data_IF_485593522140
#
_entry.id   IF_485593522140
#
_cell.length_a   1.000
_cell.length_b   1.000
_cell.length_c   1.000
_cell.angle_alpha   90.00
_cell.angle_beta   90.00
_cell.angle_gamma   90.00
#
_symmetry.space_group_name_H-M   'P 1'
#
loop_
_entity.id
_entity.type
_entity.pdbx_description
1 polymer ?
#
# COMPACT_ATOMS: atom_id res chain seq x y z
N UNK A 1 -8.71 -8.57 -12.98
CA UNK A 1 -8.15 -10.12 -12.62
C UNK A 1 -7.26 -10.68 -12.65
N UNK A 2 -6.44 -11.48 -11.91
CA UNK A 2 -5.46 -12.16 -11.72
C UNK A 2 -5.19 -13.36 -11.87
N UNK A 3 -4.42 -14.47 -12.13
CA UNK A 3 -4.42 -15.63 -12.49
C UNK A 3 -3.51 -16.12 -11.13
N UNK A 4 -5.00 -16.83 -10.61
CA UNK A 4 -4.65 -17.61 -9.16
C UNK A 4 -3.43 -18.35 -9.11
N UNK A 5 -2.50 -18.91 -10.39
CA UNK A 5 -1.24 -19.58 -10.06
C UNK A 5 -0.37 -18.64 -9.52
N UNK A 6 -0.55 -17.14 -9.58
CA UNK A 6 0.65 -16.18 -8.31
C UNK A 6 0.40 -16.20 -7.16
N UNK A 7 -0.90 -17.21 -6.53
CA UNK A 7 -1.00 -16.81 -4.66
C UNK A 7 -1.41 -18.59 -4.90
N UNK A 8 -1.83 -19.45 -5.47
CA UNK A 8 -2.48 -20.76 -5.29
C UNK A 8 -1.51 -21.03 -5.98
N UNK A 9 -1.00 -22.44 -5.00
CA UNK A 9 -0.09 -23.01 -6.13
C UNK A 9 -0.86 -24.50 -6.64
N UNK A 10 -0.61 -24.64 -8.10
CA UNK A 10 -1.01 -25.81 -8.76
C UNK A 10 -2.08 -25.34 -9.41
N UNK A 11 -2.55 -24.05 -9.64
CA UNK A 11 -3.80 -23.73 -10.38
C UNK A 11 -3.68 -23.58 -11.90
N UNK A 12 -4.48 -23.81 -12.31
CA UNK A 12 -4.53 -23.38 -13.44
C UNK A 12 -4.07 -21.83 -14.51
N UNK A 13 -3.18 -21.90 -15.05
CA UNK A 13 -2.69 -20.40 -15.83
C UNK A 13 -3.81 -19.71 -16.30
N UNK A 14 -4.99 -20.38 -16.72
CA UNK A 14 -6.26 -19.68 -17.28
C UNK A 14 -6.82 -19.47 -16.40
N UNK A 15 -7.11 -19.75 -14.73
CA UNK A 15 -7.63 -19.38 -13.84
C UNK A 15 -7.39 -18.10 -13.41
N UNK A 16 -8.23 -17.35 -12.98
CA UNK A 16 -8.00 -15.68 -12.42
C UNK A 16 -9.34 -15.04 -11.55
N UNK A 17 -8.61 -14.74 -10.54
CA UNK A 17 -9.94 -13.90 -9.76
C UNK A 17 -9.69 -12.76 -9.50
N UNK A 18 -10.61 -11.86 -8.86
CA UNK A 18 -10.71 -10.52 -7.98
C UNK A 18 -9.50 -11.02 -6.54
N UNK A 19 -8.54 -10.45 -6.54
CA UNK A 19 -7.74 -10.66 -5.39
C UNK A 19 -8.03 -8.73 -4.78
N UNK A 20 -8.49 -8.88 -3.35
CA UNK A 20 -8.11 -7.49 -2.47
C UNK A 20 -7.33 -7.17 -2.59
N UNK A 21 -6.62 -6.10 -2.65
CA UNK A 21 -6.13 -5.09 -1.28
C UNK A 21 -6.59 -4.71 -0.12
N UNK A 22 -5.85 -4.88 0.89
CA UNK A 22 -6.94 -4.88 1.98
C UNK A 22 -6.07 -4.33 2.76
N UNK A 23 -6.31 -3.10 4.04
CA UNK A 23 -5.82 -2.75 4.60
C UNK A 23 -6.73 -3.11 6.19
N UNK A 24 -6.11 -3.16 7.57
CA UNK A 24 -6.37 -3.17 9.14
C UNK A 24 -6.24 -2.13 9.81
N UNK A 25 -7.44 -1.77 10.47
CA UNK A 25 -7.79 -1.00 11.54
C UNK A 25 -7.31 -2.09 12.64
N UNK A 26 -6.02 -1.31 13.52
CA UNK A 26 -6.41 -2.23 14.78
C UNK A 26 -6.09 -1.03 15.87
N UNK A 27 -6.76 -1.17 16.79
CA UNK A 27 -6.45 -0.81 18.11
C UNK A 27 -5.83 -1.43 19.47
N UNK A 28 -4.93 -0.83 20.18
CA UNK A 28 -3.98 -0.96 21.39
C UNK A 28 -4.73 -1.46 22.08
N UNK A 29 -4.35 -2.68 22.76
CA UNK A 29 -5.69 -2.63 23.65
C UNK A 29 -5.40 -1.72 25.33
N UNK A 30 -3.91 -1.28 25.80
CA UNK A 30 -4.01 -0.83 26.69
C UNK A 30 -3.52 0.86 26.49
N UNK A 31 -3.16 1.52 25.63
CA UNK A 31 -2.88 2.60 25.14
C UNK A 31 -4.39 3.31 24.41
N UNK A 32 -5.24 2.54 23.85
CA UNK A 32 -6.39 3.04 22.62
C UNK A 32 -5.74 3.54 21.39
N UNK A 33 -4.39 3.34 21.13
CA UNK A 33 -3.96 4.03 20.08
C UNK A 33 -4.67 3.02 18.73
N UNK A 34 -4.63 4.13 17.53
CA UNK A 34 -5.51 3.71 16.70
C UNK A 34 -3.37 3.04 15.70
N UNK A 35 -3.87 1.76 14.84
CA UNK A 35 -2.68 1.21 14.03
C UNK A 35 -3.31 0.91 12.50
N UNK A 36 -2.86 1.67 12.02
CA UNK A 36 -3.05 1.08 10.48
C UNK A 36 -1.85 -0.06 9.90
N UNK A 37 -2.62 -1.00 9.50
CA UNK A 37 -1.42 -2.15 8.45
C UNK A 37 -2.22 -1.62 7.54
N UNK A 38 -0.75 -1.39 6.27
CA UNK A 38 -1.17 -0.78 5.19
C UNK A 38 -2.53 0.31 4.44
N UNK A 39 -1.91 0.40 3.84
CA UNK A 39 -2.52 1.90 3.15
C UNK A 39 -3.73 1.27 1.68
N UNK A 40 -3.82 0.21 1.14
CA UNK A 40 -4.03 -0.40 0.16
C UNK A 40 -3.22 0.32 -1.03
N UNK A 41 -3.72 0.35 -2.24
CA UNK A 41 -3.95 0.99 -3.73
C UNK A 41 -4.27 2.44 -3.78
N UNK A 42 -3.58 3.24 -4.15
CA UNK A 42 -4.02 4.79 -4.38
C UNK A 42 -4.69 4.89 -5.69
N UNK A 43 -5.51 5.24 -5.57
CA UNK A 43 -6.45 6.33 -6.78
C UNK A 43 -5.69 7.18 -7.72
N UNK A 44 -4.55 7.73 -7.13
CA UNK A 44 -3.67 8.36 -8.35
C UNK A 44 -2.59 7.82 -8.64
N UNK A 45 -2.79 6.41 -9.99
CA UNK A 45 -2.42 5.47 -10.34
C UNK A 45 -1.25 6.34 -11.10
N UNK A 46 -1.34 7.63 -11.86
CA UNK A 46 -0.53 8.39 -12.74
C UNK A 46 1.00 9.07 -11.66
N UNK A 47 0.73 8.99 -10.50
CA UNK A 47 2.20 9.34 -9.53
C UNK A 47 2.60 8.08 -9.50
N UNK A 48 2.29 6.73 -9.45
CA UNK A 48 2.97 5.04 -9.52
C UNK A 48 4.02 5.60 -10.45
N UNK A 49 4.99 4.79 -10.10
CA UNK A 49 6.33 4.40 -11.11
C UNK A 49 5.96 3.97 -12.19
N UNK A 50 6.56 4.22 -13.88
CA UNK A 50 6.19 4.34 -14.99
C UNK A 50 6.02 2.43 -15.35
N UNK A 51 6.62 1.56 -14.62
CA UNK A 51 6.57 0.02 -14.81
C UNK A 51 5.81 -0.65 -13.92
N UNK A 52 5.00 0.20 -13.08
CA UNK A 52 3.88 -0.31 -12.08
C UNK A 52 2.95 0.10 -12.86
N UNK A 53 2.48 1.23 -13.60
CA UNK A 53 1.80 1.36 -14.45
C UNK A 53 1.44 1.00 -15.43
N UNK A 54 2.05 0.28 -16.37
CA UNK A 54 2.37 -0.80 -17.55
C UNK A 54 1.85 -1.33 -16.95
N UNK A 55 2.24 -2.74 -15.74
CA UNK A 55 1.83 -3.60 -14.97
C UNK A 55 0.37 -3.72 -14.77
N UNK A 56 -0.20 -2.53 -13.99
CA UNK A 56 -1.91 -2.34 -14.09
C UNK A 56 -2.45 -2.53 -14.88
N UNK A 57 -1.83 -1.54 -16.45
CA UNK A 57 -2.78 -1.75 -17.14
C UNK A 57 -3.09 -2.92 -18.52
N UNK A 58 -1.67 -3.74 -18.05
CA UNK A 58 -1.36 -4.58 -19.37
C UNK A 58 -1.72 -5.98 -18.30
N UNK A 59 -1.63 -6.26 -17.35
CA UNK A 59 -1.51 -7.48 -16.25
C UNK A 59 -2.47 -7.69 -15.26
N UNK A 60 -3.09 -6.41 -14.47
CA UNK A 60 -3.57 -6.06 -13.15
C UNK A 60 -3.76 -5.02 -13.00
N UNK A 61 -5.41 -4.84 -13.69
CA UNK A 61 -6.10 -3.55 -13.64
C UNK A 61 -6.92 -3.65 -12.55
N UNK A 62 -6.42 -2.34 -11.57
CA UNK A 62 -6.90 -1.97 -10.30
C UNK A 62 -8.27 -2.23 -10.53
N UNK A 63 -9.78 -1.60 -9.69
CA UNK A 63 -10.49 -1.29 -9.15
C UNK A 63 -10.91 -0.67 -7.89
N UNK A 64 -10.80 0.61 -7.71
CA UNK A 64 -10.84 1.16 -6.25
C UNK A 64 -11.60 2.03 -5.80
N UNK A 65 -12.87 1.26 -6.07
CA UNK A 65 -13.85 1.66 -5.32
C UNK A 65 -14.09 2.89 -3.83
N UNK A 66 -13.09 2.72 -3.59
CA UNK A 66 -12.96 3.27 -1.64
C UNK A 66 -11.56 3.12 -1.81
N UNK A 67 -10.85 4.33 -1.10
CA UNK A 67 -9.93 4.47 -0.33
C UNK A 67 -9.69 4.27 0.74
N UNK A 68 -8.42 3.98 1.69
CA UNK A 68 -8.03 3.88 3.27
C UNK A 68 -9.09 5.07 4.07
N UNK A 69 -8.79 6.24 3.73
CA UNK A 69 -9.30 7.70 4.27
C UNK A 69 -10.73 7.25 4.58
N UNK A 70 -11.67 6.85 3.18
CA UNK A 70 -12.63 6.93 3.02
C UNK A 70 -13.22 5.51 4.16
N UNK A 71 -12.51 4.57 4.15
CA UNK A 71 -12.84 3.49 4.80
C UNK A 71 -12.89 3.61 6.11
N UNK A 72 -12.09 4.44 6.68
CA UNK A 72 -12.08 4.92 8.11
C UNK A 72 -13.13 6.12 8.36
N UNK A 73 -13.67 6.53 7.65
CA UNK A 73 -14.48 7.55 8.00
C UNK A 73 -15.60 6.99 8.03
N UNK A 74 -16.05 6.06 7.05
CA UNK A 74 -17.29 4.96 7.37
C UNK A 74 -17.28 4.89 8.61
N UNK A 75 -15.92 3.94 9.39
CA UNK A 75 -16.31 3.62 10.68
C UNK A 75 -15.72 4.47 11.95
N UNK A 76 -16.08 5.91 11.57
CA UNK A 76 -16.13 6.92 12.50
C UNK A 76 -14.63 7.36 12.91
N UNK A 77 -13.87 6.89 11.85
CA UNK A 77 -12.37 7.44 12.39
C UNK A 77 -11.99 8.31 11.56
N UNK A 78 -10.94 9.43 11.47
CA UNK A 78 -10.50 10.13 10.54
C UNK A 78 -9.27 9.76 10.63
N UNK A 79 -8.52 9.67 9.57
CA UNK A 79 -6.77 9.55 9.27
C UNK A 79 -6.21 10.44 10.07
N UNK A 80 -6.78 11.64 10.68
CA UNK A 80 -5.90 12.38 12.09
C UNK A 80 -6.20 11.58 13.62
N UNK A 81 -6.72 10.42 13.53
CA UNK A 81 -7.05 9.82 14.71
C UNK A 81 -5.56 8.48 14.68
N UNK A 82 -4.92 8.38 13.68
CA UNK A 82 -4.21 6.97 13.23
C UNK A 82 -2.46 7.55 14.39
N UNK A 83 -2.34 6.86 14.82
CA UNK A 83 -1.17 7.36 15.56
C UNK A 83 0.47 6.93 14.69
N UNK A 84 -0.22 5.95 14.08
CA UNK A 84 0.88 4.73 13.80
C UNK A 84 -0.06 4.31 12.27
N UNK A 85 0.94 4.11 10.69
CA UNK A 85 0.95 3.52 10.27
C UNK A 85 1.78 2.15 9.70
N UNK A 86 1.74 0.85 9.59
CA UNK A 86 2.48 -0.42 9.41
C UNK A 86 2.47 -0.70 7.94
N UNK A 87 3.70 -0.06 7.50
CA UNK A 87 3.83 -0.96 5.73
C UNK A 87 4.50 -2.11 6.04
N UNK A 88 4.43 -3.40 5.73
CA UNK A 88 5.22 -4.44 5.28
C UNK A 88 6.43 -4.78 4.47
N UNK A 89 5.50 -3.35 3.51
CA UNK A 89 7.12 -3.15 1.93
C UNK A 89 6.31 -2.06 1.22
N UNK A 90 7.07 -2.13 0.35
CA UNK A 90 6.79 -1.08 -0.19
C UNK A 90 5.57 -0.95 -2.23
N UNK A 91 5.73 -2.22 -2.11
CA UNK A 91 4.69 -2.62 -3.17
C UNK A 91 3.50 -1.24 -3.25
N UNK A 92 3.11 -1.08 -5.06
CA UNK A 92 2.12 -0.15 -4.82
C UNK A 92 0.71 -0.55 -4.57
N UNK A 93 0.35 -1.90 -3.84
CA UNK A 93 -0.80 -2.25 -3.45
C UNK A 93 -0.83 -2.26 -1.79
N UNK A 94 0.12 -1.61 -1.48
CA UNK A 94 0.21 -1.14 -0.08
C UNK A 94 0.62 0.02 0.66
N UNK A 95 0.86 0.82 -0.10
CA UNK A 95 1.08 2.42 -0.15
C UNK A 95 0.58 3.04 -0.13
N UNK A 96 -0.54 3.16 -0.01
CA UNK A 96 -1.56 3.81 -0.56
C UNK A 96 -1.51 5.93 -1.22
N UNK A 97 -2.84 6.03 -0.91
CA UNK A 97 -2.47 7.55 -0.50
C UNK A 97 -1.60 7.53 1.30
N UNK A 98 -1.18 8.31 1.05
CA UNK A 98 -0.46 9.18 2.85
C UNK A 98 -1.04 10.20 3.07
N UNK A 99 -1.54 11.04 1.94
CA UNK A 99 -1.47 12.60 2.50
C UNK A 99 -2.47 12.72 3.40
N UNK A 100 -3.56 11.81 3.42
CA UNK A 100 -4.39 12.49 5.08
C UNK A 100 -3.97 12.33 6.11
N UNK A 101 -2.47 10.85 6.49
CA UNK A 101 -2.07 10.55 7.59
C UNK A 101 -1.24 11.56 8.43
N UNK A 102 -1.58 12.92 8.39
CA UNK A 102 -0.44 13.99 8.93
C UNK A 102 -0.08 13.65 10.62
N UNK A 103 -0.69 13.35 10.80
CA UNK A 103 -0.28 12.99 12.34
C UNK A 103 0.58 11.39 12.63
N UNK A 104 -0.08 10.47 11.58
CA UNK A 104 0.72 9.24 11.71
C UNK A 104 2.08 9.19 11.55
N UNK A 105 3.15 8.67 12.28
CA UNK A 105 3.79 7.82 12.27
C UNK A 105 4.72 6.44 11.12
N UNK A 106 5.11 6.25 10.17
CA UNK A 106 4.91 5.58 9.76
C UNK A 106 5.79 4.11 9.80
N UNK A 107 5.53 3.33 10.20
CA UNK A 107 6.75 2.64 10.26
C UNK A 107 6.72 1.52 9.02
N UNK A 108 8.31 1.13 8.93
CA UNK A 108 8.43 -0.35 7.65
C UNK A 108 9.65 -0.42 8.06
N UNK A 109 10.47 -1.91 7.87
CA UNK A 109 11.73 -2.74 8.28
C UNK A 109 12.75 -1.79 7.70
N UNK A 110 13.93 -1.97 8.50
CA UNK A 110 14.98 -0.78 8.53
C UNK A 110 15.63 -1.47 6.57
N UNK A 111 15.27 -2.35 6.17
CA UNK A 111 15.64 -3.56 5.21
C UNK A 111 15.45 -2.56 3.81
N UNK A 112 14.39 -1.88 3.68
CA UNK A 112 13.80 -0.72 2.82
C UNK A 112 14.35 0.89 2.45
N UNK A 113 15.66 0.76 3.29
CA UNK A 113 16.60 2.11 2.81
C UNK A 113 17.04 2.12 1.64
N UNK A 114 17.60 1.12 1.01
CA UNK A 114 18.42 0.71 -0.42
C UNK A 114 17.19 0.69 -1.59
N UNK A 115 16.27 0.46 -1.10
CA UNK A 115 15.12 0.45 -2.00
C UNK A 115 14.68 1.65 -2.52
N UNK A 116 14.20 2.59 -1.60
CA UNK A 116 13.74 4.24 -1.06
C UNK A 116 15.13 5.03 -1.78
N UNK A 117 16.48 4.51 -1.22
CA UNK A 117 17.60 5.44 -2.31
C UNK A 117 17.39 4.99 -3.80
N UNK A 118 17.32 3.98 -3.94
CA UNK A 118 17.52 3.36 -5.45
C UNK A 118 15.78 3.47 -5.85
N UNK A 119 15.26 4.09 -5.66
CA UNK A 119 13.59 3.47 -6.18
C UNK A 119 13.66 5.08 -6.76
N UNK A 120 12.45 4.90 -7.99
CA UNK A 120 11.68 6.05 -8.49
C UNK A 120 11.69 7.81 -8.06
N UNK A 121 12.09 8.38 -9.16
CA UNK A 121 12.67 8.36 -10.40
C UNK A 121 13.95 8.56 -10.10
N UNK A 122 15.04 8.44 -9.18
CA UNK A 122 16.30 7.83 -9.31
C UNK A 122 16.76 6.89 -10.48
N UNK A 123 16.47 5.49 -10.09
CA UNK A 123 15.77 4.38 -11.34
C UNK A 123 14.83 4.32 -11.89
N UNK A 124 15.11 4.46 -13.46
CA UNK A 124 13.45 4.52 -13.86
C UNK A 124 12.58 3.40 -14.39
N UNK A 125 13.13 1.80 -13.62
CA UNK A 125 12.50 0.67 -14.08
C UNK A 125 12.42 0.27 -12.66
N UNK A 126 13.00 0.78 -11.41
CA UNK A 126 12.27 0.62 -10.51
C UNK A 126 10.72 0.36 -10.17
N UNK A 127 10.05 -0.13 -9.46
CA UNK A 127 8.79 -0.67 -8.97
C UNK A 127 8.05 0.44 -7.64
N UNK A 128 9.16 0.74 -7.15
CA UNK A 128 9.46 1.49 -5.66
C UNK A 128 9.09 2.40 -5.98
N UNK A 129 8.34 3.39 -5.24
CA UNK A 129 8.38 4.90 -5.20
C UNK A 129 9.58 4.95 -4.13
N UNK A 130 10.41 6.32 -4.50
CA UNK A 130 11.72 6.92 -3.17
C UNK A 130 10.68 7.77 -2.61
N UNK A 131 9.53 8.21 -2.92
CA UNK A 131 8.77 9.15 -1.96
C UNK A 131 7.61 8.73 -1.01
N UNK A 132 7.97 7.03 -1.10
CA UNK A 132 6.87 6.71 -0.47
C UNK A 132 7.18 6.81 1.58
N UNK A 133 6.14 7.29 1.84
CA UNK A 133 6.38 7.83 3.03
C UNK A 133 6.91 7.38 4.66
N UNK A 134 7.87 7.28 4.44
CA UNK A 134 8.54 6.44 5.73
C UNK A 134 9.26 7.20 6.88
N UNK A 135 9.20 6.75 8.04
CA UNK A 135 10.08 7.05 9.04
C UNK A 135 10.67 5.73 9.54
N UNK A 136 11.89 5.58 9.81
CA UNK A 136 13.08 4.42 10.10
C UNK A 136 12.52 3.71 11.47
N UNK A 137 11.57 2.72 11.61
CA UNK A 137 11.18 2.70 12.91
C UNK A 137 12.03 1.19 12.65
N UNK A 138 13.71 0.87 13.54
CA UNK A 138 14.54 0.16 13.89
C UNK A 138 15.55 -0.53 12.72
#
# INVERSE_FOLDING_TARGET
MLPMALYIAGAPLTEVTVCPSIAFVLQHSDSGEQLLFYLGITRNIDALPPVVKDVIAKYMPVHIPQDVAESLQKGELKPEDVEMVILSHLHFDHIGDHSPFTKATFVIGGEVKDQLENGYPKTPTSDVLSSAKCTSGF
#
